data_IF_540838354597
#
_entry.id   IF_540838354597
#
_cell.length_a   1.000
_cell.length_b   1.000
_cell.length_c   1.000
_cell.angle_alpha   90.00
_cell.angle_beta   90.00
_cell.angle_gamma   90.00
#
_symmetry.space_group_name_H-M   'P 1'
#
loop_
_entity.id
_entity.type
_entity.pdbx_description
1 polymer ?
#
# COMPACT_ATOMS: atom_id res chain seq x y z
N UNK A 1 17.75 22.21 7.65
CA UNK A 1 16.11 22.05 7.07
C UNK A 1 15.14 21.59 7.86
N UNK A 2 13.88 22.35 8.00
CA UNK A 2 12.97 21.75 8.54
C UNK A 2 12.54 20.14 8.22
N UNK A 3 12.76 19.52 9.35
CA UNK A 3 12.31 17.87 9.05
C UNK A 3 10.82 17.91 9.67
N UNK A 4 9.69 17.12 8.64
CA UNK A 4 8.58 16.85 8.52
C UNK A 4 8.29 15.83 9.96
N UNK A 5 7.82 16.41 10.91
CA UNK A 5 7.31 15.74 11.80
C UNK A 5 5.61 15.03 12.75
N UNK A 6 4.79 15.65 11.37
CA UNK A 6 3.64 15.74 11.27
C UNK A 6 2.86 15.42 10.17
N UNK A 7 2.04 14.43 10.16
CA UNK A 7 1.34 14.32 8.59
C UNK A 7 0.76 15.33 7.83
N UNK A 8 0.56 16.66 8.26
CA UNK A 8 0.04 17.29 7.82
C UNK A 8 0.86 18.39 7.74
N UNK A 9 2.23 18.24 7.83
CA UNK A 9 2.98 19.02 7.30
C UNK A 9 3.79 18.54 5.83
N UNK A 10 3.29 17.07 5.87
CA UNK A 10 3.82 16.68 4.33
C UNK A 10 2.96 17.34 3.14
N UNK A 11 3.85 18.07 2.60
CA UNK A 11 3.46 18.42 0.48
C UNK A 11 3.44 17.45 0.18
N UNK A 12 2.60 16.40 -0.33
CA UNK A 12 2.99 15.12 -1.13
C UNK A 12 2.25 15.62 -2.17
N UNK A 13 1.24 16.91 -2.72
CA UNK A 13 1.11 17.49 -3.99
C UNK A 13 2.01 17.45 -4.46
N UNK A 14 3.28 18.61 -4.17
CA UNK A 14 4.27 19.36 -4.74
C UNK A 14 5.53 18.32 -4.63
N UNK A 15 5.15 16.93 -3.55
CA UNK A 15 6.46 16.03 -4.00
C UNK A 15 6.18 15.03 -3.87
N UNK A 16 5.06 14.62 -4.85
CA UNK A 16 4.59 13.39 -5.61
C UNK A 16 6.01 12.35 -5.57
N UNK A 17 5.35 10.90 -4.32
CA UNK A 17 6.44 9.93 -4.43
C UNK A 17 5.23 8.83 -5.17
N UNK A 18 6.18 7.84 -5.73
CA UNK A 18 5.75 6.56 -6.34
C UNK A 18 6.11 5.13 -5.94
N UNK A 19 4.79 4.42 -5.61
CA UNK A 19 5.37 3.23 -4.99
C UNK A 19 5.27 2.48 -6.41
N UNK A 20 6.22 1.50 -7.10
CA UNK A 20 6.47 0.95 -8.25
C UNK A 20 6.17 -0.78 -7.75
N UNK A 21 5.31 -1.39 -8.21
CA UNK A 21 5.65 -2.60 -7.83
C UNK A 21 6.01 -3.57 -8.89
N UNK A 22 6.74 -3.31 -9.62
CA UNK A 22 7.78 -4.21 -10.28
C UNK A 22 6.92 -5.62 -11.07
N UNK A 23 5.77 -5.48 -11.62
CA UNK A 23 5.26 -7.17 -11.80
C UNK A 23 4.74 -7.94 -10.42
N UNK A 24 4.92 -7.36 -8.69
CA UNK A 24 4.43 -7.55 -7.92
C UNK A 24 3.29 -6.90 -7.23
N UNK A 25 2.31 -7.13 -6.10
CA UNK A 25 1.65 -6.19 -5.40
C UNK A 25 2.81 -4.86 -4.79
N UNK A 26 1.77 -4.21 -4.84
CA UNK A 26 2.79 -2.75 -4.84
C UNK A 26 2.89 -2.44 -3.41
N UNK A 27 1.60 -2.59 -2.54
CA UNK A 27 1.66 -2.75 -1.44
C UNK A 27 0.84 -4.01 -0.74
N UNK A 28 0.81 -4.64 0.67
CA UNK A 28 0.38 -5.83 0.69
C UNK A 28 0.27 -5.23 2.41
N UNK A 29 -1.25 -5.18 3.09
CA UNK A 29 -1.67 -5.40 4.38
C UNK A 29 -1.83 -6.87 4.41
N UNK A 30 -1.15 -7.47 5.54
CA UNK A 30 -1.33 -8.72 6.21
C UNK A 30 -1.80 -8.77 7.45
N UNK A 31 -2.89 -9.18 7.83
CA UNK A 31 -3.67 -9.13 9.11
C UNK A 31 -2.99 -10.32 9.99
N UNK A 32 -2.27 -11.37 9.68
CA UNK A 32 -1.77 -12.35 9.74
C UNK A 32 -1.13 -12.48 11.10
N UNK A 33 -1.28 -13.39 12.39
CA UNK A 33 -1.31 -13.31 13.58
C UNK A 33 0.09 -14.48 13.85
N UNK A 34 0.17 -15.15 13.01
CA UNK A 34 1.44 -15.77 12.70
C UNK A 34 2.00 -15.35 11.85
N UNK A 35 3.25 -14.99 12.33
CA UNK A 35 4.90 -14.44 11.41
C UNK A 35 5.71 -15.88 11.67
N UNK A 36 5.87 -16.61 10.48
CA UNK A 36 6.95 -17.62 10.51
C UNK A 36 8.40 -16.32 9.91
N UNK A 37 9.73 -16.69 10.71
CA UNK A 37 11.42 -16.03 10.21
C UNK A 37 11.13 -14.42 10.76
N UNK A 38 10.43 -14.87 11.89
CA UNK A 38 10.82 -13.31 13.01
C UNK A 38 10.00 -12.13 12.18
N UNK A 39 8.73 -12.60 10.93
CA UNK A 39 8.60 -11.28 10.86
C UNK A 39 7.47 -10.88 11.22
N UNK A 40 7.29 -9.25 11.84
CA UNK A 40 6.37 -8.25 11.95
C UNK A 40 5.47 -8.14 10.97
N UNK A 41 3.97 -8.55 11.45
CA UNK A 41 3.10 -7.87 10.46
C UNK A 41 2.64 -6.35 10.51
N UNK A 42 1.92 -6.28 9.92
CA UNK A 42 1.66 -4.48 9.32
C UNK A 42 0.43 -3.96 10.58
N UNK A 43 0.70 -3.26 11.34
CA UNK A 43 0.08 -3.03 12.42
C UNK A 43 -1.37 -2.80 11.50
N UNK A 44 -2.06 -2.55 13.05
CA UNK A 44 -3.81 -2.78 12.21
C UNK A 44 -4.20 -0.89 12.23
N UNK A 45 -3.97 -0.49 12.08
CA UNK A 45 -3.29 1.43 12.00
C UNK A 45 -2.70 1.93 11.10
N UNK A 46 -1.71 0.65 9.97
CA UNK A 46 -0.92 0.93 8.83
C UNK A 46 -1.31 2.04 8.17
N UNK A 47 -1.01 3.18 7.56
CA UNK A 47 -1.37 4.05 6.96
C UNK A 47 -0.46 4.51 5.83
N UNK A 48 -1.12 4.29 4.22
CA UNK A 48 -0.68 4.94 3.17
C UNK A 48 -1.57 5.83 2.79
N UNK A 49 -0.11 7.05 2.15
CA UNK A 49 -0.83 8.31 2.64
C UNK A 49 -0.38 8.96 1.51
N UNK A 50 -0.82 9.88 0.26
CA UNK A 50 -0.13 10.68 -0.29
C UNK A 50 0.26 9.77 -1.78
N UNK A 51 0.47 8.94 -1.76
CA UNK A 51 1.79 7.84 -2.82
C UNK A 51 0.97 7.67 -4.23
N UNK A 52 1.49 7.90 -5.14
CA UNK A 52 1.11 7.10 -6.36
C UNK A 52 1.54 5.57 -6.25
N UNK A 53 0.26 4.92 -6.52
CA UNK A 53 1.08 3.44 -6.89
C UNK A 53 0.58 2.54 -7.61
N UNK A 54 1.73 2.04 -8.50
CA UNK A 54 1.56 1.52 -9.72
C UNK A 54 2.51 0.69 -10.62
N UNK A 55 2.37 -0.28 -11.36
CA UNK A 55 3.25 -0.73 -12.21
C UNK A 55 2.92 -2.52 -11.36
N UNK A 56 1.87 -2.43 -10.33
CA UNK A 56 1.66 -3.44 -9.98
C UNK A 56 1.35 -4.75 -10.58
N UNK A 57 1.94 -6.43 -10.46
CA UNK A 57 0.95 -7.37 -11.50
C UNK A 57 1.15 -8.02 -10.28
N UNK A 58 -0.70 -8.89 -10.16
CA UNK A 58 -0.74 -9.98 -8.85
C UNK A 58 -2.08 -10.46 -9.54
N UNK A 59 -2.09 -11.94 -9.00
CA UNK A 59 -3.75 -12.39 -9.10
C UNK A 59 -4.52 -11.90 -8.10
N UNK A 60 -4.41 -11.06 -7.13
CA UNK A 60 -5.26 -10.32 -6.38
C UNK A 60 -4.41 -9.08 -5.88
N UNK A 61 -5.19 -7.81 -5.60
CA UNK A 61 -5.14 -6.64 -5.11
C UNK A 61 -3.57 -6.10 -5.72
N UNK A 62 -3.29 -6.33 -7.03
CA UNK A 62 -2.07 -5.77 -7.76
C UNK A 62 -1.21 -4.43 -7.52
N UNK A 63 -2.36 -3.68 -7.10
CA UNK A 63 -1.96 -2.41 -6.70
C UNK A 63 -1.87 -2.59 -4.69
N UNK A 64 -2.79 -2.40 -4.51
CA UNK A 64 -3.09 -2.82 -2.82
C UNK A 64 -4.00 -4.23 -2.08
N UNK A 65 -3.46 -5.35 -2.12
CA UNK A 65 -3.84 -6.28 -1.24
C UNK A 65 -3.90 -5.93 -0.01
N UNK A 66 -5.33 -6.01 0.68
CA UNK A 66 -5.83 -6.39 2.23
C UNK A 66 -5.78 -8.10 2.48
N UNK A 67 -5.20 -8.48 3.47
CA UNK A 67 -5.62 -10.48 3.78
C UNK A 67 -5.32 -10.43 5.18
N UNK A 68 -5.77 -11.76 4.95
CA UNK A 68 -6.20 -12.16 6.13
C UNK A 68 -6.89 -11.21 7.75
N UNK A 69 -7.72 -11.14 7.22
CA UNK A 69 -8.34 -9.68 7.93
C UNK A 69 -8.11 -8.72 8.82
N UNK A 70 -6.73 -8.01 7.56
CA UNK A 70 -6.13 -6.98 7.79
C UNK A 70 -6.80 -5.57 7.81
N UNK A 71 -6.68 -4.57 8.56
CA UNK A 71 -7.19 -3.33 8.90
C UNK A 71 -5.82 -1.94 8.73
N UNK A 72 -6.51 -0.99 8.10
CA UNK A 72 -5.22 -0.37 7.14
C UNK A 72 -6.03 1.26 7.03
N UNK A 73 -5.59 1.87 7.02
CA UNK A 73 -6.01 3.18 6.00
C UNK A 73 -4.98 3.97 4.67
N UNK A 74 -5.52 3.46 3.61
CA UNK A 74 -5.27 4.22 2.49
C UNK A 74 -6.49 5.49 2.18
N UNK A 75 -4.82 7.00 2.00
CA UNK A 75 -5.70 7.94 2.09
C UNK A 75 -4.81 8.93 0.98
N UNK A 76 -5.65 9.73 0.39
CA UNK A 76 -5.17 10.77 -0.57
C UNK A 76 -3.96 10.18 -1.41
N UNK A 77 -4.41 8.97 -2.01
CA UNK A 77 -3.43 7.83 -3.23
C UNK A 77 -3.96 8.05 -4.21
N UNK A 78 -2.85 8.20 -5.36
CA UNK A 78 -3.36 7.04 -6.66
C UNK A 78 -3.34 6.30 -6.84
N UNK A 79 -4.31 5.37 -7.43
CA UNK A 79 -4.10 4.03 -7.61
C UNK A 79 -4.12 3.25 -9.30
N UNK A 80 -3.14 3.16 -10.16
CA UNK A 80 -3.46 3.52 -10.90
C UNK A 80 -2.31 2.24 -12.08
N UNK A 81 -2.48 1.97 -13.60
CA UNK A 81 -1.60 1.52 -14.04
C UNK A 81 -0.78 0.21 -13.32
N UNK A 82 -2.00 -0.73 -12.77
CA UNK A 82 -2.16 -2.09 -12.08
C UNK A 82 -2.76 -3.15 -12.79
N UNK A 83 -2.25 -4.26 -12.82
CA UNK A 83 -2.87 -4.95 -13.40
C UNK A 83 -3.14 -6.14 -12.55
N UNK A 84 -4.49 -6.53 -12.35
CA UNK A 84 -4.82 -7.84 -11.61
C UNK A 84 -5.37 -9.44 -13.11
N UNK A 85 -4.53 -10.52 -12.66
CA UNK A 85 -5.10 -11.42 -13.33
C UNK A 85 -6.26 -12.44 -12.87
N UNK A 86 -6.79 -11.83 -11.42
CA UNK A 86 -8.01 -12.77 -10.49
C UNK A 86 -8.61 -11.41 -10.35
N UNK A 87 -8.48 -10.93 -9.16
CA UNK A 87 -9.28 -9.77 -8.47
C UNK A 87 -8.77 -8.63 -7.93
N UNK A 88 -9.24 -7.39 -8.00
CA UNK A 88 -8.83 -5.97 -7.66
C UNK A 88 -7.99 -5.67 -8.46
N UNK A 89 -7.65 -5.26 -9.52
CA UNK A 89 -6.30 -4.69 -10.39
C UNK A 89 -5.80 -3.35 -9.26
N UNK A 90 -6.94 -2.62 -9.43
CA UNK A 90 -6.51 -1.67 -8.44
C UNK A 90 -6.34 -1.57 -6.65
N UNK A 91 -7.36 -2.24 -5.65
CA UNK A 91 -7.09 -2.81 -4.47
C UNK A 91 -8.09 -4.08 -3.98
N UNK A 92 -8.15 -4.68 -3.47
CA UNK A 92 -8.52 -6.03 -3.15
C UNK A 92 -8.81 -5.99 -1.74
N UNK A 93 -10.02 -6.83 -1.16
CA UNK A 93 -9.81 -6.73 0.51
C UNK A 93 -10.52 -7.89 0.77
#
# INVERSE_FOLDING_TARGET
>A
GAWEADLNERNYTLHKTIMNGNGSNVVVFDGSTNYTNNACGVSRDARVDGFIIRGGTASEGAGILFKNGASGTVANSVIMDNTATGFGGGIYI
#
